data_IF_988960590121
#
_entry.id   IF_988960590121
#
_cell.length_a   1.000
_cell.length_b   1.000
_cell.length_c   1.000
_cell.angle_alpha   90.00
_cell.angle_beta   90.00
_cell.angle_gamma   90.00
#
_symmetry.space_group_name_H-M   'P 1'
#
loop_
_entity.id
_entity.type
_entity.pdbx_description
1 polymer ?
#
# COMPACT_ATOMS: atom_id res chain seq x y z
N UNK A 1 -4.45 -13.90 -27.76
CA UNK A 1 -3.70 -12.63 -28.73
C UNK A 1 -3.63 -11.51 -27.81
N UNK A 2 -2.55 -11.58 -27.65
CA UNK A 2 -1.61 -10.32 -27.29
C UNK A 2 -1.13 -9.57 -27.96
N UNK A 3 -1.35 -8.28 -28.17
CA UNK A 3 -0.72 -6.97 -29.07
C UNK A 3 0.50 -6.50 -28.54
N UNK A 4 0.75 -6.69 -27.41
CA UNK A 4 2.21 -5.59 -26.91
C UNK A 4 2.59 -6.39 -25.28
N UNK A 5 4.15 -5.95 -25.89
CA UNK A 5 4.92 -6.44 -24.91
C UNK A 5 4.65 -5.81 -23.77
N UNK A 6 4.14 -6.94 -22.55
CA UNK A 6 3.81 -6.40 -20.71
C UNK A 6 5.01 -6.57 -20.36
N UNK A 7 5.69 -5.55 -19.38
CA UNK A 7 6.70 -5.34 -18.72
C UNK A 7 6.25 -5.53 -17.00
N UNK A 8 6.51 -6.69 -16.47
CA UNK A 8 6.43 -7.50 -15.22
C UNK A 8 7.70 -7.51 -14.89
N UNK A 9 7.98 -7.12 -13.24
CA UNK A 9 8.69 -7.63 -12.66
C UNK A 9 7.94 -8.53 -11.37
N UNK A 10 8.62 -9.56 -10.99
CA UNK A 10 8.35 -10.40 -10.02
C UNK A 10 9.11 -10.29 -9.13
N UNK A 11 9.22 -10.12 -7.79
CA UNK A 11 9.48 -10.12 -6.42
C UNK A 11 9.10 -11.25 -5.82
N UNK A 12 9.57 -12.13 -5.18
CA UNK A 12 9.04 -13.48 -4.60
C UNK A 12 10.00 -12.95 -2.77
N UNK A 13 9.40 -13.26 -1.95
CA UNK A 13 9.62 -13.29 -0.51
C UNK A 13 10.25 -11.68 -0.06
N UNK A 14 8.44 -10.38 -0.52
CA UNK A 14 8.90 -9.06 -0.21
C UNK A 14 8.59 -9.26 1.71
N UNK A 15 9.74 -8.38 1.96
CA UNK A 15 9.10 -7.44 3.67
C UNK A 15 9.59 -6.43 3.29
N UNK A 16 8.63 -5.73 3.61
CA UNK A 16 8.79 -3.86 4.19
C UNK A 16 8.71 -3.64 5.57
N UNK A 17 10.09 -3.53 5.81
CA UNK A 17 10.17 -3.42 7.38
C UNK A 17 10.01 -1.98 7.90
N UNK A 18 9.72 -1.70 8.82
CA UNK A 18 10.12 -0.31 9.25
C UNK A 18 11.28 0.41 8.78
N UNK A 19 11.55 1.85 8.67
CA UNK A 19 12.81 2.44 7.51
C UNK A 19 13.82 2.20 9.07
N UNK A 20 13.12 2.37 10.60
CA UNK A 20 14.05 3.13 11.68
C UNK A 20 14.28 1.95 12.70
N UNK A 21 13.77 0.70 12.30
CA UNK A 21 14.07 -0.48 13.24
C UNK A 21 14.40 -1.62 12.22
N UNK A 22 15.58 -2.08 12.54
CA UNK A 22 15.90 -3.23 11.23
C UNK A 22 15.18 -4.55 12.11
N UNK A 23 15.50 -4.85 13.42
CA UNK A 23 14.83 -5.86 14.21
C UNK A 23 13.56 -6.11 14.40
N UNK A 24 12.69 -4.89 13.93
CA UNK A 24 11.33 -5.16 14.28
C UNK A 24 10.52 -6.16 13.34
N UNK A 25 9.83 -7.23 13.38
CA UNK A 25 8.90 -7.52 12.28
C UNK A 25 8.42 -6.71 11.44
N UNK A 26 8.81 -7.16 10.35
CA UNK A 26 8.28 -6.71 9.08
C UNK A 26 6.39 -5.95 8.97
N UNK A 27 6.74 -4.95 8.64
CA UNK A 27 5.02 -4.43 8.85
C UNK A 27 4.16 -4.71 7.85
N UNK A 28 4.73 -5.23 6.34
CA UNK A 28 3.83 -6.39 5.59
C UNK A 28 4.84 -7.24 4.97
N UNK A 29 4.51 -8.40 4.78
CA UNK A 29 4.82 -9.27 4.04
C UNK A 29 4.07 -10.17 2.81
N UNK A 30 4.74 -10.04 2.10
CA UNK A 30 4.18 -10.70 0.87
C UNK A 30 4.78 -11.89 -0.09
N UNK A 31 3.80 -13.12 -0.30
CA UNK A 31 4.91 -13.96 -0.45
C UNK A 31 5.58 -14.11 -2.15
N UNK A 32 4.52 -13.45 -2.77
CA UNK A 32 5.07 -12.27 -4.58
C UNK A 32 4.53 -11.46 -4.42
N UNK A 33 5.20 -9.92 -5.00
CA UNK A 33 4.56 -9.41 -5.69
C UNK A 33 5.30 -8.94 -6.83
N UNK A 34 3.86 -8.65 -7.76
CA UNK A 34 4.12 -8.76 -9.28
C UNK A 34 3.93 -6.95 -9.74
N UNK A 35 4.77 -6.75 -10.10
CA UNK A 35 4.61 -5.13 -10.56
C UNK A 35 4.22 -4.95 -11.86
N UNK A 36 3.45 -4.64 -12.47
CA UNK A 36 3.12 -4.20 -13.69
C UNK A 36 3.64 -3.09 -14.23
N UNK A 37 4.28 -2.77 -15.57
CA UNK A 37 5.06 -1.35 -15.90
C UNK A 37 4.56 -1.17 -17.38
N UNK A 38 4.03 -0.06 -17.44
CA UNK A 38 3.57 0.49 -18.56
C UNK A 38 5.05 0.51 -19.82
N UNK A 39 4.34 0.02 -20.84
CA UNK A 39 4.80 -0.59 -21.73
C UNK A 39 5.03 1.10 -22.62
N UNK A 40 3.40 2.26 -22.48
CA UNK A 40 3.79 2.96 -23.73
C UNK A 40 4.70 4.26 -22.81
N UNK A 41 4.51 4.20 -21.45
CA UNK A 41 5.32 5.23 -20.92
C UNK A 41 6.89 4.74 -21.12
N UNK A 42 7.56 3.55 -20.98
CA UNK A 42 8.58 3.26 -21.49
C UNK A 42 9.30 3.53 -23.16
N UNK A 43 8.35 2.90 -23.68
CA UNK A 43 8.59 3.45 -25.33
C UNK A 43 9.18 5.42 -24.88
N UNK A 44 8.13 6.26 -23.82
CA UNK A 44 8.40 7.52 -23.97
C UNK A 44 9.72 7.85 -22.84
N UNK A 45 10.20 6.66 -22.86
CA UNK A 45 11.81 7.08 -21.82
C UNK A 45 11.39 6.98 -20.12
N UNK A 46 9.82 7.05 -19.92
CA UNK A 46 9.20 7.25 -18.63
C UNK A 46 9.24 5.67 -18.01
N UNK A 47 9.28 5.33 -16.68
CA UNK A 47 9.40 4.17 -16.04
C UNK A 47 8.02 4.44 -15.19
N UNK A 48 6.89 3.97 -15.26
CA UNK A 48 5.70 4.18 -14.71
C UNK A 48 5.01 2.96 -14.36
N UNK A 49 4.56 2.64 -12.96
CA UNK A 49 4.12 1.80 -12.21
C UNK A 49 2.39 1.49 -12.67
N UNK A 50 1.95 0.73 -13.10
CA UNK A 50 0.36 0.45 -13.41
C UNK A 50 -0.37 0.01 -12.65
N UNK A 51 0.41 -1.36 -11.89
CA UNK A 51 -0.69 -2.04 -11.55
C UNK A 51 0.61 -2.59 -10.56
N UNK A 52 0.25 -2.83 -9.09
CA UNK A 52 0.89 -4.01 -8.04
C UNK A 52 -0.02 -5.06 -7.74
N UNK A 53 0.21 -6.16 -7.75
CA UNK A 53 -0.31 -7.43 -7.05
C UNK A 53 0.50 -8.24 -5.90
N UNK A 54 -0.24 -7.94 -4.51
CA UNK A 54 0.40 -8.58 -3.78
C UNK A 54 -0.69 -9.92 -3.56
N UNK A 55 0.31 -10.76 -3.40
CA UNK A 55 -0.24 -12.15 -3.12
C UNK A 55 0.27 -12.71 -1.93
N UNK A 56 -0.77 -13.23 -1.17
CA UNK A 56 -0.64 -13.58 0.41
C UNK A 56 0.22 -12.29 0.92
N UNK A 57 -0.11 -11.65 1.12
CA UNK A 57 0.38 -10.85 2.15
C UNK A 57 -0.15 -10.61 3.15
N UNK A 58 0.80 -10.33 4.33
CA UNK A 58 0.60 -10.30 5.79
C UNK A 58 0.88 -9.06 6.01
N UNK A 59 -0.55 -8.15 6.59
CA UNK A 59 -0.43 -6.98 7.00
C UNK A 59 -0.15 -7.09 9.08
N UNK A 60 0.59 -6.11 9.24
CA UNK A 60 0.83 -6.18 10.97
C UNK A 60 0.01 -5.28 11.37
N UNK A 61 -0.20 -4.74 12.09
CA UNK A 61 -1.34 -3.76 12.65
C UNK A 61 -1.33 -4.10 14.36
N UNK A 62 -1.10 -2.89 14.70
CA UNK A 62 -1.23 -2.42 16.32
C UNK A 62 -2.68 -1.75 16.71
N UNK A 63 -3.06 -2.23 17.56
CA UNK A 63 -3.77 -1.30 18.03
C UNK A 63 -3.37 -0.21 19.27
N UNK A 64 -4.13 1.07 18.43
CA UNK A 64 -3.86 2.29 18.94
C UNK A 64 -4.79 2.65 20.14
N UNK A 65 -4.35 4.27 20.94
CA UNK A 65 -5.00 4.12 22.06
C UNK A 65 -6.91 4.63 21.45
N UNK A 66 -6.97 4.68 20.70
CA UNK A 66 -8.39 5.33 19.60
C UNK A 66 -9.62 4.22 19.63
N UNK A 67 -8.13 2.84 19.71
CA UNK A 67 -8.92 1.34 19.49
C UNK A 67 -8.41 0.72 18.26
N UNK A 68 -8.82 1.54 16.96
CA UNK A 68 -8.33 1.25 15.84
C UNK A 68 -7.31 0.57 15.99
N UNK A 69 -7.28 -0.53 14.61
CA UNK A 69 -6.11 -1.21 14.18
C UNK A 69 -5.20 -0.91 12.76
N UNK A 70 -4.11 -0.15 13.26
CA UNK A 70 -3.50 0.57 12.26
C UNK A 70 -2.04 0.13 12.36
N UNK A 71 -1.63 -0.09 10.90
CA UNK A 71 -0.36 -0.58 10.76
C UNK A 71 0.82 0.51 11.33
N UNK A 72 1.90 -0.48 11.70
CA UNK A 72 3.00 1.28 12.22
C UNK A 72 2.94 1.73 10.64
N UNK A 73 3.43 3.10 11.61
CA UNK A 73 3.21 4.04 10.29
C UNK A 73 5.08 3.83 9.89
N UNK A 74 5.15 4.15 8.52
CA UNK A 74 6.34 4.15 8.05
C UNK A 74 6.59 5.44 8.72
N UNK A 75 8.21 5.06 9.53
CA UNK A 75 9.45 6.68 9.53
C UNK A 75 9.97 6.68 8.72
N UNK A 76 9.77 6.50 7.17
CA UNK A 76 9.92 7.89 6.42
C UNK A 76 9.64 7.04 4.57
N UNK A 77 10.25 7.41 3.59
CA UNK A 77 9.62 7.30 2.15
C UNK A 77 9.05 8.64 1.75
N UNK A 78 8.59 8.54 0.08
CA UNK A 78 7.85 8.93 -0.22
C UNK A 78 6.15 9.00 0.07
N UNK A 79 5.84 7.89 1.19
CA UNK A 79 4.58 7.63 1.35
C UNK A 79 4.36 8.12 2.86
N UNK A 80 5.50 8.58 3.81
CA UNK A 80 4.97 9.21 4.96
C UNK A 80 5.32 10.84 4.66
N UNK A 81 5.83 11.57 3.99
CA UNK A 81 5.70 12.64 3.13
C UNK A 81 4.45 12.61 2.94
N UNK A 82 3.59 12.33 2.27
CA UNK A 82 2.58 12.14 1.44
C UNK A 82 1.80 12.50 2.72
N UNK A 83 1.87 11.35 3.49
CA UNK A 83 1.01 11.02 4.78
C UNK A 83 1.08 12.56 5.36
N UNK A 84 1.93 13.02 5.68
CA UNK A 84 2.41 13.79 6.54
C UNK A 84 1.89 15.24 6.19
N UNK A 85 2.25 15.57 4.34
CA UNK A 85 1.14 16.51 3.71
C UNK A 85 -0.11 16.53 3.80
N UNK A 86 -0.71 15.49 3.82
CA UNK A 86 -1.95 14.94 3.62
C UNK A 86 -2.78 14.97 5.51
N UNK A 87 -2.10 14.93 6.88
CA UNK A 87 -2.31 15.24 7.49
C UNK A 87 -2.06 17.02 7.79
N UNK A 88 -1.69 17.96 6.90
CA UNK A 88 -1.28 18.87 6.82
C UNK A 88 -2.38 19.98 6.41
N UNK A 89 -2.51 19.11 5.03
CA UNK A 89 -3.98 19.56 4.57
C UNK A 89 -5.13 19.77 5.54
N UNK A 90 -5.60 18.74 5.95
CA UNK A 90 -6.78 18.24 6.61
C UNK A 90 -6.10 18.91 8.18
N UNK A 91 -5.36 18.83 8.60
CA UNK A 91 -5.65 19.77 9.70
C UNK A 91 -5.33 21.51 9.75
N UNK A 92 -4.93 22.12 8.66
CA UNK A 92 -5.34 23.29 7.88
C UNK A 92 -6.57 24.01 7.70
N UNK A 93 -7.22 22.98 7.73
CA UNK A 93 -8.42 23.40 7.37
C UNK A 93 -9.44 21.84 6.97
N UNK A 94 -10.25 21.08 8.45
CA UNK A 94 -10.88 19.95 8.70
C UNK A 94 -11.64 20.23 7.40
N UNK A 95 -12.58 21.18 7.40
CA UNK A 95 -13.95 21.40 6.65
C UNK A 95 -13.78 21.36 4.80
N UNK A 96 -12.37 22.03 4.76
CA UNK A 96 -12.66 22.32 3.33
C UNK A 96 -11.19 21.89 3.41
N UNK A 97 -10.56 20.68 2.68
CA UNK A 97 -9.30 20.42 2.92
C UNK A 97 -8.60 21.05 1.71
N UNK A 98 -7.66 21.49 1.17
CA UNK A 98 -6.94 21.76 0.15
C UNK A 98 -6.40 20.62 -0.77
N UNK A 99 -6.82 19.70 -1.20
CA UNK A 99 -6.54 18.76 -1.87
C UNK A 99 -5.77 18.92 -2.94
N UNK A 100 -5.54 20.09 -3.40
CA UNK A 100 -4.19 20.46 -4.73
C UNK A 100 -2.94 20.70 -4.15
N UNK A 101 -2.54 20.52 -2.58
CA UNK A 101 -1.69 20.21 -2.19
C UNK A 101 -0.99 18.81 -1.82
N UNK A 102 -1.95 18.00 -1.87
CA UNK A 102 -1.26 16.75 -2.24
C UNK A 102 -0.50 16.34 -3.79
N UNK A 103 0.19 15.22 -3.79
CA UNK A 103 0.47 14.67 -4.61
C UNK A 103 -0.11 14.46 -5.96
N UNK A 104 0.14 14.74 -7.09
CA UNK A 104 -0.41 14.73 -7.94
C UNK A 104 0.14 13.37 -8.61
N UNK A 105 1.37 12.49 -8.33
CA UNK A 105 1.81 11.53 -8.87
C UNK A 105 0.85 10.25 -9.06
N UNK A 106 1.06 9.54 -9.90
CA UNK A 106 0.18 8.27 -9.96
C UNK A 106 0.20 7.62 -8.95
N UNK A 107 -0.63 7.03 -8.34
CA UNK A 107 -0.36 5.95 -7.08
C UNK A 107 -1.04 4.66 -7.90
N UNK A 108 -1.91 4.40 -8.91
CA UNK A 108 -2.43 3.10 -9.64
C UNK A 108 -3.04 2.18 -8.68
N UNK A 109 -3.07 0.88 -9.32
CA UNK A 109 -3.99 -0.07 -8.75
C UNK A 109 -2.80 -1.06 -8.07
N UNK A 110 -3.52 -1.38 -6.40
CA UNK A 110 -3.03 -2.54 -5.84
C UNK A 110 -4.14 -3.27 -5.95
N UNK A 111 -3.92 -5.07 -6.27
CA UNK A 111 -4.20 -5.94 -6.12
C UNK A 111 -3.89 -6.71 -4.93
N UNK A 112 -4.62 -7.02 -3.95
CA UNK A 112 -4.17 -8.26 -3.14
C UNK A 112 -5.18 -9.41 -2.70
N UNK A 113 -4.12 -10.46 -2.87
CA UNK A 113 -5.08 -11.76 -2.60
C UNK A 113 -4.21 -12.74 -1.43
N UNK A 114 -5.64 -13.25 -1.20
CA UNK A 114 -5.30 -14.03 -0.05
C UNK A 114 -4.57 -14.08 1.15
N UNK A 115 -4.77 -12.37 1.35
CA UNK A 115 -3.69 -12.21 2.72
C UNK A 115 -4.62 -12.50 3.78
N UNK A 116 -3.76 -11.41 4.52
CA UNK A 116 -4.04 -11.74 5.80
C UNK A 116 -3.68 -10.67 6.92
N UNK A 117 -4.54 -9.87 8.03
CA UNK A 117 -3.80 -8.80 8.42
C UNK A 117 -3.97 -9.48 10.48
N UNK A 118 -2.86 -9.42 10.79
CA UNK A 118 -2.57 -9.66 12.29
C UNK A 118 -1.99 -8.62 13.39
N UNK A 119 -2.45 -8.74 14.14
CA UNK A 119 -2.07 -8.22 15.45
C UNK A 119 -0.91 -8.76 16.68
N UNK A 120 -0.27 -8.28 16.86
CA UNK A 120 0.69 -8.74 17.83
C UNK A 120 0.16 -8.65 19.38
N UNK A 121 0.10 -9.72 20.03
CA UNK A 121 -0.43 -10.14 21.40
C UNK A 121 0.41 -10.63 22.11
N UNK A 122 1.38 -10.12 22.90
CA UNK A 122 2.36 -10.91 24.32
C UNK A 122 3.31 -11.50 22.79
N UNK A 123 3.67 -10.41 22.13
CA UNK A 123 4.98 -11.01 20.66
C UNK A 123 4.38 -12.43 19.74
N UNK A 124 2.95 -12.39 19.72
CA UNK A 124 2.67 -13.59 18.64
C UNK A 124 1.99 -13.03 18.27
N UNK A 125 2.00 -13.10 16.63
CA UNK A 125 0.80 -12.78 16.15
C UNK A 125 -0.50 -13.20 15.63
N UNK A 126 -1.48 -12.68 15.87
CA UNK A 126 -2.88 -13.37 16.34
C UNK A 126 -3.53 -12.64 14.89
N UNK A 127 -3.99 -13.57 14.38
CA UNK A 127 -4.92 -13.57 12.90
C UNK A 127 -6.03 -12.16 13.30
N UNK A 128 -6.05 -11.25 12.41
CA UNK A 128 -8.15 -10.63 12.97
C UNK A 128 -8.67 -10.55 11.87
N UNK A 129 -8.17 -10.65 10.73
CA UNK A 129 -8.81 -11.09 9.02
C UNK A 129 -7.91 -12.13 8.37
N UNK A 130 -8.60 -12.99 7.54
CA UNK A 130 -8.31 -13.79 6.72
C UNK A 130 -8.50 -14.02 5.43
N UNK A 131 -7.98 -14.68 4.46
CA UNK A 131 -8.65 -14.81 3.38
C UNK A 131 -9.13 -13.48 2.52
N UNK A 132 -8.25 -12.34 2.53
CA UNK A 132 -8.46 -10.83 2.12
C UNK A 132 -7.87 -11.00 0.99
N UNK A 133 -9.43 -10.78 0.13
CA UNK A 133 -8.92 -10.60 -1.60
C UNK A 133 -9.87 -9.30 -1.93
N UNK A 134 -8.59 -8.67 -2.95
CA UNK A 134 -9.37 -7.57 -3.58
C UNK A 134 -8.52 -6.37 -4.45
N UNK A 135 -9.41 -5.50 -4.34
CA UNK A 135 -8.10 -4.01 -5.03
C UNK A 135 -8.49 -2.65 -4.37
N UNK A 136 -7.19 -2.09 -4.50
CA UNK A 136 -7.52 -0.31 -4.13
C UNK A 136 -7.40 0.20 -5.54
N UNK A 137 -8.06 0.74 -6.21
CA UNK A 137 -7.79 1.54 -7.33
C UNK A 137 -7.65 3.21 -7.07
N UNK A 138 -6.21 4.04 -6.96
CA UNK A 138 -6.15 4.97 -6.44
C UNK A 138 -5.49 5.28 -7.48
N UNK A 139 -6.37 6.56 -8.13
CA UNK A 139 -5.51 7.17 -9.68
C UNK A 139 -4.42 8.17 -8.57
N UNK A 140 -4.53 8.76 -8.30
CA UNK A 140 -3.34 9.63 -7.83
C UNK A 140 -3.72 10.48 -6.10
N UNK A 141 -2.75 10.66 -5.32
CA UNK A 141 -2.79 11.08 -4.09
C UNK A 141 -4.26 12.22 -3.31
N UNK A 142 -4.02 13.27 -4.44
CA UNK A 142 -5.14 13.76 -4.26
C UNK A 142 -6.14 13.55 -5.09
N UNK A 143 -6.59 12.00 -5.27
CA UNK A 143 -8.06 12.06 -5.67
C UNK A 143 -9.02 10.93 -5.01
N UNK A 144 -10.27 10.42 -5.03
CA UNK A 144 -10.48 9.56 -4.29
C UNK A 144 -10.10 7.85 -4.47
N UNK A 145 -10.24 7.26 -3.74
CA UNK A 145 -10.13 5.61 -3.35
C UNK A 145 -10.85 4.94 -3.60
N UNK A 146 -10.96 4.11 -4.35
CA UNK A 146 -11.83 2.94 -4.58
C UNK A 146 -11.12 1.44 -3.85
N UNK A 147 -11.81 1.02 -3.07
CA UNK A 147 -11.53 -0.23 -2.50
C UNK A 147 -12.66 -0.96 -2.24
N UNK A 148 -12.10 -2.66 -2.88
CA UNK A 148 -13.37 -3.38 -3.03
C UNK A 148 -12.30 -4.81 -2.76
N UNK A 149 -13.34 -5.25 -1.27
CA UNK A 149 -12.21 -6.30 -0.65
C UNK A 149 -13.52 -7.11 0.27
N UNK A 150 -12.83 -8.39 -0.19
CA UNK A 150 -13.59 -9.72 0.88
C UNK A 150 -12.63 -10.34 1.54
N UNK A 151 -13.11 -10.60 3.15
CA UNK A 151 -12.60 -11.74 3.67
C UNK A 151 -13.19 -12.23 4.84
N UNK A 152 -12.81 -12.93 5.71
CA UNK A 152 -13.23 -13.33 6.71
C UNK A 152 -12.86 -13.16 8.21
#
# INVERSE_FOLDING_TARGET
IEVWPKFRAILSDVTLSQWTETDAPPVIEAERVEVDLSAMAAVQGDVQFSTARLVRPTIRVERKASGLYLPPLPTGGRITRSIDTARGVVTANPQKPDLGRLPSDPFGIVEFRDGRVVTSVGGKDTEILSSLSGQVNWAAMNSDAALTATGI
#
